data_IF_728058809373
#
_entry.id   IF_728058809373
#
_cell.length_a   1.000
_cell.length_b   1.000
_cell.length_c   1.000
_cell.angle_alpha   90.00
_cell.angle_beta   90.00
_cell.angle_gamma   90.00
#
_symmetry.space_group_name_H-M   'P 1'
#
loop_
_entity.id
_entity.type
_entity.pdbx_description
1 polymer ?
#
# COMPACT_ATOMS: atom_id res chain seq x y z
N UNK A 1 -57.69 30.01 -24.84
CA UNK A 1 -56.69 28.68 -25.53
C UNK A 1 -55.72 28.54 -24.96
N UNK A 2 -55.71 28.10 -23.37
CA UNK A 2 -54.24 27.86 -22.71
C UNK A 2 -53.89 26.67 -23.04
N UNK A 3 -53.04 27.12 -23.47
CA UNK A 3 -51.33 25.99 -23.81
C UNK A 3 -50.93 25.85 -22.49
N UNK A 4 -51.23 25.09 -21.72
CA UNK A 4 -50.21 24.38 -20.80
C UNK A 4 -48.77 23.83 -21.42
N UNK A 5 -48.04 24.87 -20.97
CA UNK A 5 -46.15 24.49 -21.32
C UNK A 5 -46.20 23.20 -20.51
N UNK A 6 -46.14 21.96 -20.57
CA UNK A 6 -45.60 20.93 -19.64
C UNK A 6 -44.09 21.39 -20.29
N UNK A 7 -43.92 21.89 -18.82
CA UNK A 7 -42.07 21.38 -18.89
C UNK A 7 -41.73 20.53 -18.51
N UNK A 8 -41.20 19.13 -19.20
CA UNK A 8 -41.12 18.45 -18.47
C UNK A 8 -39.62 18.52 -17.88
N UNK A 9 -40.06 18.56 -16.23
CA UNK A 9 -38.94 18.69 -15.57
C UNK A 9 -38.00 16.59 -15.31
N UNK A 10 -37.66 16.46 -16.36
CA UNK A 10 -36.70 15.41 -16.38
C UNK A 10 -35.62 15.90 -15.58
N UNK A 11 -35.76 15.36 -14.04
CA UNK A 11 -34.90 15.62 -13.32
C UNK A 11 -33.96 14.67 -13.39
N UNK A 12 -32.66 14.78 -14.31
CA UNK A 12 -31.99 13.85 -14.60
C UNK A 12 -31.06 14.13 -13.42
N UNK A 13 -31.45 12.82 -12.22
CA UNK A 13 -31.18 12.52 -11.08
C UNK A 13 -29.87 11.54 -11.88
N UNK A 14 -28.63 12.28 -12.50
CA UNK A 14 -27.99 11.30 -12.98
C UNK A 14 -27.62 10.95 -10.95
N UNK A 15 -27.99 8.96 -11.07
CA UNK A 15 -27.60 8.48 -10.13
C UNK A 15 -25.29 8.31 -10.33
N UNK A 16 -25.18 9.28 -9.85
CA UNK A 16 -23.47 9.33 -9.74
C UNK A 16 -23.36 7.54 -9.63
N UNK A 17 -22.97 7.19 -10.56
CA UNK A 17 -22.10 5.77 -10.82
C UNK A 17 -21.00 6.14 -10.33
N UNK A 18 -20.65 5.58 -8.98
CA UNK A 18 -19.82 5.92 -8.01
C UNK A 18 -18.18 5.88 -8.73
N UNK A 19 -17.77 6.57 -8.59
CA UNK A 19 -16.36 6.99 -9.49
C UNK A 19 -15.83 5.78 -9.78
N UNK A 20 -15.91 4.71 -9.18
CA UNK A 20 -15.02 3.15 -9.18
C UNK A 20 -15.86 2.24 -10.32
N UNK A 21 -17.19 2.31 -10.90
CA UNK A 21 -18.09 1.98 -11.52
C UNK A 21 -18.40 2.04 -12.86
N UNK A 22 -16.95 2.41 -13.36
CA UNK A 22 -17.02 2.50 -14.98
C UNK A 22 -15.58 1.65 -15.28
N UNK A 23 -16.15 0.93 -16.69
CA UNK A 23 -15.02 0.21 -17.21
C UNK A 23 -13.55 -0.06 -17.50
N UNK A 24 -13.33 1.61 -17.47
CA UNK A 24 -11.80 2.62 -17.65
C UNK A 24 -11.07 2.45 -15.51
N UNK A 25 -11.76 2.40 -15.17
CA UNK A 25 -11.44 2.50 -13.55
C UNK A 25 -11.50 0.89 -13.09
N UNK A 26 -12.23 0.15 -13.27
CA UNK A 26 -12.15 -1.12 -13.21
C UNK A 26 -10.84 -1.81 -13.69
N UNK A 27 -10.88 -1.57 -15.11
CA UNK A 27 -9.99 -2.18 -15.77
C UNK A 27 -8.12 -1.68 -14.72
N UNK A 28 -7.58 -0.70 -14.72
CA UNK A 28 -6.95 0.03 -14.14
C UNK A 28 -7.06 -1.04 -12.40
N UNK A 29 -8.17 -0.98 -12.02
CA UNK A 29 -7.92 -1.90 -10.56
C UNK A 29 -7.16 -3.30 -10.83
N UNK A 30 -7.64 -3.64 -12.22
CA UNK A 30 -7.09 -5.12 -12.40
C UNK A 30 -6.09 -5.21 -12.70
N UNK A 31 -5.42 -4.19 -13.48
CA UNK A 31 -3.74 -3.87 -14.08
C UNK A 31 -3.22 -3.93 -12.69
N UNK A 32 -3.79 -3.34 -11.51
CA UNK A 32 -2.73 -3.23 -10.54
C UNK A 32 -2.95 -4.58 -9.45
N UNK A 33 -4.01 -5.58 -9.56
CA UNK A 33 -4.43 -6.43 -9.13
C UNK A 33 -3.53 -7.96 -9.61
N UNK A 34 -3.65 -7.41 -10.64
CA UNK A 34 -2.54 -8.77 -11.77
C UNK A 34 -1.10 -8.33 -11.40
N UNK A 35 -0.56 -7.00 -11.12
CA UNK A 35 1.08 -7.11 -11.25
C UNK A 35 1.23 -7.03 -9.59
N UNK A 36 -0.15 -6.73 -8.54
CA UNK A 36 0.75 -7.39 -7.18
C UNK A 36 0.54 -9.00 -7.41
N UNK A 37 -0.53 -9.59 -7.86
CA UNK A 37 -0.20 -11.37 -7.69
C UNK A 37 0.85 -11.64 -8.38
N UNK A 38 1.63 -10.95 -9.60
CA UNK A 38 2.87 -11.59 -9.94
C UNK A 38 4.20 -11.37 -9.27
N UNK A 39 3.65 -11.05 -8.16
CA UNK A 39 4.60 -10.87 -6.80
C UNK A 39 4.94 -11.87 -6.47
N UNK A 40 6.44 -12.43 -6.12
CA UNK A 40 6.86 -13.73 -5.33
C UNK A 40 6.71 -13.63 -4.14
N UNK A 41 6.91 -11.78 -3.68
CA UNK A 41 6.70 -12.25 -2.16
C UNK A 41 5.18 -12.04 -1.65
N UNK A 42 4.45 -11.66 -2.48
CA UNK A 42 2.78 -11.76 -2.34
C UNK A 42 2.14 -13.09 -2.77
N UNK A 43 1.51 -13.65 -1.67
CA UNK A 43 0.87 -14.81 -2.33
C UNK A 43 -0.96 -14.73 -2.20
N UNK A 44 -1.52 -13.83 -1.91
CA UNK A 44 -3.03 -13.49 -2.54
C UNK A 44 -3.02 -12.35 -2.34
N UNK A 45 -4.06 -11.93 -3.23
CA UNK A 45 -4.29 -10.76 -3.82
C UNK A 45 -6.02 -10.80 -3.78
N UNK A 46 -6.78 -9.23 -3.04
CA UNK A 46 -8.12 -9.77 -3.02
C UNK A 46 -8.68 -8.38 -2.93
N UNK A 47 -9.70 -7.97 -3.93
CA UNK A 47 -10.02 -6.62 -4.77
C UNK A 47 -10.90 -6.81 -5.25
N UNK A 48 -12.24 -5.73 -5.73
CA UNK A 48 -13.00 -5.93 -6.77
C UNK A 48 -12.64 -6.57 -7.91
N UNK A 49 -11.63 -6.81 -8.63
CA UNK A 49 -11.21 -7.59 -9.48
C UNK A 49 -11.45 -8.62 -9.38
N UNK A 50 -11.37 -9.47 -8.04
CA UNK A 50 -11.66 -10.45 -8.00
C UNK A 50 -12.48 -11.02 -8.12
N UNK A 51 -14.00 -10.30 -8.04
CA UNK A 51 -15.23 -10.54 -7.81
C UNK A 51 -15.72 -10.38 -9.32
N UNK A 52 -15.17 -9.44 -10.28
CA UNK A 52 -15.04 -9.12 -11.74
C UNK A 52 -14.85 -10.53 -12.47
N UNK A 53 -13.51 -10.48 -12.40
CA UNK A 53 -12.66 -12.28 -12.93
C UNK A 53 -13.56 -13.22 -12.77
N UNK A 54 -14.64 -13.46 -11.59
CA UNK A 54 -15.53 -13.95 -11.60
C UNK A 54 -16.61 -14.03 -12.58
N UNK A 55 -16.87 -12.81 -12.33
CA UNK A 55 -18.73 -12.68 -13.32
C UNK A 55 -17.96 -12.11 -14.52
N UNK A 56 -16.42 -12.59 -15.19
CA UNK A 56 -16.49 -12.49 -16.71
C UNK A 56 -16.15 -14.29 -16.68
N UNK A 57 -15.73 -14.94 -15.80
CA UNK A 57 -15.80 -16.65 -15.88
C UNK A 57 -17.38 -16.85 -16.43
N UNK A 58 -18.39 -16.51 -15.53
CA UNK A 58 -19.11 -16.97 -15.76
C UNK A 58 -20.24 -16.61 -17.12
N UNK A 59 -19.35 -15.54 -17.52
CA UNK A 59 -19.80 -14.54 -19.00
C UNK A 59 -19.18 -15.60 -20.35
N UNK A 60 -18.52 -16.42 -19.72
CA UNK A 60 -17.74 -17.17 -20.94
C UNK A 60 -16.20 -16.87 -21.18
N UNK A 61 -15.77 -15.65 -20.77
CA UNK A 61 -14.93 -15.26 -20.44
C UNK A 61 -14.80 -13.93 -21.06
N UNK A 62 -15.72 -13.40 -21.53
CA UNK A 62 -15.82 -12.10 -21.98
C UNK A 62 -15.56 -10.94 -21.17
N UNK A 63 -15.08 -9.44 -21.72
CA UNK A 63 -14.80 -8.45 -20.80
C UNK A 63 -16.39 -8.10 -20.41
N UNK A 64 -16.58 -7.19 -18.97
CA UNK A 64 -17.92 -7.03 -18.57
C UNK A 64 -17.65 -5.72 -19.39
N UNK A 65 -19.37 -5.69 -20.27
CA UNK A 65 -19.11 -3.85 -20.38
C UNK A 65 -20.12 -2.96 -19.51
N UNK A 66 -20.25 -1.78 -19.13
CA UNK A 66 -20.93 -0.98 -18.30
C UNK A 66 -21.89 -1.35 -18.23
N UNK A 67 -22.96 -2.13 -18.88
CA UNK A 67 -24.43 -2.43 -18.86
C UNK A 67 -24.03 -3.92 -17.76
N UNK A 68 -23.46 -4.55 -17.67
CA UNK A 68 -23.31 -5.69 -17.03
C UNK A 68 -22.19 -5.19 -15.93
N UNK A 69 -21.50 -3.92 -16.00
CA UNK A 69 -21.24 -3.65 -14.22
C UNK A 69 -22.50 -2.68 -13.58
N UNK A 70 -23.65 -2.30 -14.48
CA UNK A 70 -24.35 -1.80 -13.97
C UNK A 70 -25.63 -2.65 -12.88
N UNK A 71 -25.55 -3.85 -14.10
CA UNK A 71 -26.57 -5.23 -13.55
C UNK A 71 -25.80 -5.68 -12.74
N UNK A 72 -24.38 -5.91 -12.47
CA UNK A 72 -23.69 -6.37 -11.77
C UNK A 72 -24.49 -5.32 -9.92
N UNK A 73 -24.52 -3.82 -10.05
CA UNK A 73 -24.22 -3.52 -8.94
C UNK A 73 -25.89 -3.16 -8.82
N UNK A 74 -26.56 -3.55 -9.50
CA UNK A 74 -28.20 -3.27 -9.19
C UNK A 74 -28.97 -4.38 -9.18
N UNK A 75 -28.38 -5.59 -9.47
CA UNK A 75 -29.31 -6.93 -9.61
C UNK A 75 -28.63 -7.77 -8.17
N UNK A 76 -27.60 -8.07 -7.52
CA UNK A 76 -27.16 -8.60 -6.58
C UNK A 76 -27.65 -8.21 -5.66
N UNK A 77 -28.38 -8.94 -4.35
CA UNK A 77 -29.17 -8.45 -2.99
C UNK A 77 -28.23 -7.86 -2.03
N UNK A 78 -28.92 -6.96 -1.60
CA UNK A 78 -27.97 -6.30 -0.53
C UNK A 78 -26.87 -6.84 0.69
N UNK A 79 -27.50 -7.78 0.53
CA UNK A 79 -26.68 -8.99 1.85
C UNK A 79 -25.61 -9.26 1.08
N UNK A 80 -25.31 -9.57 -0.28
CA UNK A 80 -24.41 -9.94 -1.22
C UNK A 80 -23.55 -9.31 -1.72
N UNK A 81 -24.02 -7.98 -1.87
CA UNK A 81 -23.31 -6.87 -2.20
C UNK A 81 -22.64 -6.31 -0.79
N UNK A 82 -23.20 -5.98 0.22
CA UNK A 82 -22.28 -6.07 1.27
C UNK A 82 -20.92 -6.59 1.29
N UNK A 83 -21.50 -8.59 1.31
CA UNK A 83 -20.32 -9.25 1.85
C UNK A 83 -18.65 -9.07 0.36
N UNK A 84 -19.36 -8.70 -0.46
CA UNK A 84 -18.34 -8.79 -1.66
C UNK A 84 -18.12 -8.22 -2.07
N UNK A 85 -18.60 -6.21 -2.13
CA UNK A 85 -18.44 -5.45 -2.75
C UNK A 85 -17.78 -4.80 -1.41
N UNK A 86 -18.43 -4.68 -0.23
CA UNK A 86 -18.45 -3.68 0.83
C UNK A 86 -17.21 -4.27 1.44
N UNK A 87 -16.57 -5.02 1.71
CA UNK A 87 -15.03 -5.19 1.77
C UNK A 87 -13.70 -4.42 1.40
N UNK A 88 -14.38 -3.60 -0.03
CA UNK A 88 -12.91 -3.60 -1.18
C UNK A 88 -13.70 -1.97 -1.74
N UNK A 89 -14.64 -1.67 -1.22
CA UNK A 89 -15.18 -0.19 -1.94
C UNK A 89 -15.87 0.04 -0.29
N UNK A 90 -15.68 1.83 -0.30
CA UNK A 90 -16.03 2.35 0.58
C UNK A 90 -17.58 2.95 0.48
N UNK A 91 -18.40 2.62 1.07
CA UNK A 91 -19.59 3.51 1.34
C UNK A 91 -20.16 4.62 0.58
N UNK A 92 -18.81 5.20 0.27
CA UNK A 92 -19.29 7.07 -0.28
C UNK A 92 -18.82 6.50 -2.16
N UNK A 93 -18.31 5.11 -2.28
CA UNK A 93 -17.60 4.78 -3.62
C UNK A 93 -16.42 5.30 -3.76
N UNK A 94 -16.17 6.09 -2.97
CA UNK A 94 -14.38 7.16 -3.34
C UNK A 94 -13.43 6.36 -3.68
N UNK A 95 -13.54 5.07 -2.61
CA UNK A 95 -12.36 4.76 -2.46
C UNK A 95 -11.83 2.84 -2.54
N UNK A 96 -11.37 2.20 -2.99
CA UNK A 96 -11.02 0.88 -3.42
C UNK A 96 -9.65 0.47 -2.45
N UNK A 97 -10.24 -0.88 -2.28
CA UNK A 97 -9.27 -1.76 -0.96
C UNK A 97 -8.76 -2.79 -2.25
N UNK A 98 -7.39 -2.78 -2.03
CA UNK A 98 -6.84 -4.32 -2.85
C UNK A 98 -6.09 -4.50 -1.64
N UNK A 99 -6.28 -5.38 -0.87
CA UNK A 99 -5.98 -6.67 -0.18
C UNK A 99 -5.13 -7.64 -0.27
N UNK A 100 -3.83 -7.69 0.07
CA UNK A 100 -2.56 -8.24 -0.56
C UNK A 100 -1.87 -8.99 1.14
N UNK A 101 -1.97 -10.16 0.74
CA UNK A 101 -0.85 -11.22 2.00
C UNK A 101 0.29 -11.42 1.74
N UNK A 102 1.62 -10.79 2.15
CA UNK A 102 2.77 -10.86 2.29
C UNK A 102 3.36 -12.26 2.88
N UNK A 103 3.94 -13.31 1.81
CA UNK A 103 4.62 -14.16 2.10
C UNK A 103 5.93 -13.72 3.36
N UNK A 104 5.76 -14.26 4.02
CA UNK A 104 6.83 -14.19 4.89
C UNK A 104 8.19 -14.99 5.09
N UNK A 105 7.38 -16.38 4.34
CA UNK A 105 8.72 -17.54 4.11
C UNK A 105 9.43 -17.51 2.90
N UNK A 106 9.16 -16.35 2.23
CA UNK A 106 10.12 -15.75 1.02
C UNK A 106 11.05 -15.46 1.24
N UNK A 107 12.25 -16.51 1.01
CA UNK A 107 13.89 -15.98 1.06
C UNK A 107 14.64 -14.80 0.48
N UNK A 108 14.81 -14.44 1.18
CA UNK A 108 15.23 -13.02 1.02
C UNK A 108 14.65 -11.98 0.72
N UNK A 109 13.16 -12.02 1.46
CA UNK A 109 12.40 -11.00 1.82
C UNK A 109 12.67 -9.31 2.35
N UNK A 110 12.72 -8.86 1.96
CA UNK A 110 13.03 -7.21 2.39
C UNK A 110 12.01 -6.31 2.25
N UNK A 111 11.40 -6.48 3.67
CA UNK A 111 9.90 -5.61 3.52
C UNK A 111 9.60 -4.02 3.28
N UNK A 112 11.03 -3.79 3.37
CA UNK A 112 11.08 -2.38 3.23
C UNK A 112 11.31 -2.25 1.51
N UNK A 113 12.31 -3.29 1.14
CA UNK A 113 11.80 -2.79 -0.35
C UNK A 113 11.03 -3.41 -1.19
N UNK A 114 10.04 -4.12 -0.82
CA UNK A 114 8.68 -4.57 -1.22
C UNK A 114 8.06 -3.26 -1.54
N UNK A 115 7.99 -2.95 -0.11
CA UNK A 115 6.78 -1.96 -0.22
C UNK A 115 7.50 -0.74 -0.73
N UNK A 116 8.35 0.04 -1.01
CA UNK A 116 9.01 0.97 -1.76
C UNK A 116 8.94 0.65 -2.94
N UNK A 117 9.42 -0.49 -3.92
CA UNK A 117 9.05 -1.38 -4.55
C UNK A 117 7.87 -0.97 -5.25
N UNK A 118 6.46 -1.10 -4.44
CA UNK A 118 4.90 -1.10 -4.92
C UNK A 118 4.91 -0.01 -5.13
N UNK A 119 4.92 1.18 -3.97
CA UNK A 119 5.17 2.52 -3.91
C UNK A 119 5.77 3.09 -5.17
N UNK A 120 7.16 2.77 -5.70
CA UNK A 120 7.72 3.52 -6.98
C UNK A 120 6.97 2.99 -8.22
N UNK A 121 6.53 1.55 -8.18
CA UNK A 121 6.00 1.44 -9.32
C UNK A 121 4.31 1.93 -9.74
N UNK A 122 3.51 1.72 -8.39
CA UNK A 122 2.37 2.44 -8.46
C UNK A 122 2.24 4.22 -9.23
N UNK A 123 3.34 4.83 -8.80
CA UNK A 123 4.21 5.97 -9.31
C UNK A 123 4.07 5.93 -10.75
N UNK A 124 4.83 5.15 -10.85
CA UNK A 124 5.76 5.23 -12.27
C UNK A 124 4.91 4.60 -13.60
N UNK A 125 4.42 3.22 -13.78
CA UNK A 125 3.65 2.62 -14.30
C UNK A 125 2.35 2.69 -14.24
N UNK A 126 1.31 2.77 -12.91
CA UNK A 126 0.11 3.38 -13.18
C UNK A 126 -0.41 4.83 -12.83
N UNK A 127 0.74 5.31 -13.04
CA UNK A 127 0.67 7.01 -12.93
C UNK A 127 -0.25 7.51 -11.86
N UNK A 128 0.05 6.62 -10.82
CA UNK A 128 -0.95 7.52 -9.72
C UNK A 128 -0.21 8.38 -8.67
N UNK A 129 -0.50 9.90 -8.47
CA UNK A 129 -0.26 10.74 -7.46
C UNK A 129 -0.08 10.43 -5.81
N UNK A 130 0.54 10.19 -5.20
CA UNK A 130 0.97 10.26 -3.59
C UNK A 130 -0.47 10.31 -2.57
N UNK A 131 -1.77 10.90 -3.42
CA UNK A 131 -2.64 11.56 -3.00
C UNK A 131 -3.56 10.53 -3.07
N UNK A 132 -3.80 9.75 -4.56
CA UNK A 132 -4.54 8.64 -4.89
C UNK A 132 -3.92 7.19 -4.21
N UNK A 133 -3.22 7.17 -4.00
CA UNK A 133 -3.04 5.47 -3.14
C UNK A 133 -2.76 5.95 -2.04
N UNK A 134 -2.46 5.05 -0.98
CA UNK A 134 -1.86 4.57 0.55
C UNK A 134 -1.70 3.50 0.74
N UNK A 135 -0.35 2.93 1.14
CA UNK A 135 -0.12 1.43 1.90
C UNK A 135 -0.74 2.04 3.09
N UNK A 136 -0.78 0.57 3.77
CA UNK A 136 -1.58 0.36 5.43
C UNK A 136 -1.77 -1.04 5.33
N UNK A 137 -2.03 -1.34 6.80
CA UNK A 137 -2.36 -2.72 7.03
C UNK A 137 -0.89 -2.62 8.18
N UNK A 138 -0.86 -3.81 8.52
CA UNK A 138 0.00 -4.33 9.64
C UNK A 138 1.26 -4.84 9.20
N UNK A 139 1.89 -4.90 7.92
CA UNK A 139 3.26 -5.24 7.06
C UNK A 139 3.56 -3.50 6.97
N UNK A 140 2.96 -3.03 6.67
CA UNK A 140 3.37 -1.25 6.75
C UNK A 140 3.75 -0.85 7.96
N UNK A 141 2.61 -1.11 8.71
CA UNK A 141 2.94 -0.35 10.55
C UNK A 141 4.12 -1.18 11.34
N UNK A 142 4.20 -2.50 10.79
CA UNK A 142 5.51 -3.28 11.68
C UNK A 142 6.82 -2.69 10.96
N UNK A 143 7.12 -2.65 9.67
CA UNK A 143 8.16 -1.85 8.80
C UNK A 143 8.22 -0.44 9.27
N UNK A 144 7.44 0.05 9.21
CA UNK A 144 8.00 1.67 9.89
C UNK A 144 7.81 1.85 11.31
N UNK A 145 7.83 0.92 12.29
CA UNK A 145 7.99 0.56 13.66
C UNK A 145 9.73 0.11 13.96
N UNK A 146 9.86 -0.86 12.87
CA UNK A 146 11.39 -1.54 12.95
C UNK A 146 12.58 -0.41 12.40
N UNK A 147 11.94 0.56 11.38
CA UNK A 147 12.89 1.80 10.67
C UNK A 147 13.22 2.71 11.83
N UNK A 148 11.69 3.12 12.37
CA UNK A 148 12.14 4.14 12.72
C UNK A 148 12.94 3.60 14.74
N UNK A 149 12.93 2.61 15.11
CA UNK A 149 13.45 2.03 16.16
C UNK A 149 15.19 1.77 15.77
N UNK A 150 15.24 1.69 14.56
CA UNK A 150 16.76 0.91 14.40
C UNK A 150 17.35 2.25 14.12
N UNK A 151 16.83 3.32 13.66
CA UNK A 151 17.15 4.57 12.96
C UNK A 151 17.30 5.21 14.70
N UNK A 152 16.61 5.08 15.33
CA UNK A 152 16.56 5.85 17.01
C UNK A 152 18.08 5.37 17.68
N UNK A 153 18.01 4.36 17.53
CA UNK A 153 19.18 2.95 18.14
C UNK A 153 20.26 3.88 17.17
N UNK A 154 20.45 3.87 15.77
CA UNK A 154 21.79 3.99 15.73
C UNK A 154 22.29 5.84 16.01
N UNK A 155 21.26 6.64 15.77
CA UNK A 155 21.16 7.98 16.45
C UNK A 155 22.17 8.14 17.64
N UNK A 156 20.97 7.38 18.50
CA UNK A 156 21.50 7.66 20.26
C UNK A 156 22.86 6.91 20.40
N UNK A 157 23.13 5.26 20.11
CA UNK A 157 24.78 5.63 19.73
C UNK A 157 25.65 6.38 19.37
N UNK A 158 25.04 6.81 17.72
CA UNK A 158 26.14 8.17 17.58
C UNK A 158 26.64 8.89 18.54
N UNK A 159 25.46 9.73 19.09
CA UNK A 159 25.68 10.67 20.04
C UNK A 159 26.45 10.22 21.22
N UNK A 160 26.32 8.74 21.95
CA UNK A 160 27.02 8.86 22.64
C UNK A 160 28.14 8.45 22.44
N UNK A 161 28.71 8.08 21.42
CA UNK A 161 30.04 7.76 20.80
C UNK A 161 30.65 9.35 20.86
N UNK A 162 30.26 9.78 20.04
CA UNK A 162 30.93 11.60 20.35
C UNK A 162 31.09 12.12 21.35
N UNK A 163 30.49 11.97 22.29
CA UNK A 163 30.10 12.34 23.57
C UNK A 163 31.84 11.60 24.05
N UNK A 164 31.80 10.06 24.23
CA UNK A 164 32.94 9.82 24.54
C UNK A 164 34.04 9.96 23.85
N UNK A 165 33.71 9.82 22.80
CA UNK A 165 35.65 10.71 21.53
C UNK A 165 36.04 11.63 22.25
N UNK A 166 34.81 12.92 22.37
CA UNK A 166 35.29 14.11 22.72
C UNK A 166 35.95 14.50 24.58
N UNK A 167 35.24 13.13 25.29
CA UNK A 167 35.60 13.33 26.43
C UNK A 167 37.19 12.78 26.65
N UNK A 168 37.68 11.63 25.53
CA UNK A 168 39.11 11.46 25.39
C UNK A 168 40.09 11.89 24.82
N UNK A 169 39.46 12.75 23.79
CA UNK A 169 40.31 14.12 23.05
C UNK A 169 40.63 15.33 24.09
N UNK A 170 39.55 15.44 25.29
CA UNK A 170 40.11 16.26 27.16
C UNK A 170 41.02 15.65 27.39
N UNK A 171 40.61 14.47 27.89
CA UNK A 171 41.69 13.34 28.52
C UNK A 171 42.65 13.46 27.89
N UNK A 172 43.28 12.75 26.68
CA UNK A 172 44.35 12.67 26.53
C UNK A 172 44.97 13.91 25.40
N UNK A 173 44.44 14.75 25.10
CA UNK A 173 44.88 16.01 24.52
C UNK A 173 45.37 15.72 23.39
N UNK A 174 44.75 14.59 22.63
CA UNK A 174 44.98 13.97 21.48
C UNK A 174 44.39 12.60 20.47
N UNK A 175 44.16 13.86 19.75
CA UNK A 175 43.02 12.85 18.69
C UNK A 175 43.21 11.59 18.27
N UNK A 176 44.95 11.55 17.98
CA UNK A 176 45.38 9.96 18.00
C UNK A 176 44.66 9.04 18.99
N UNK A 177 45.70 9.47 20.23
CA UNK A 177 44.71 8.96 21.43
C UNK A 177 43.65 8.64 21.57
N UNK A 178 43.07 9.38 21.43
CA UNK A 178 41.61 9.40 21.13
C UNK A 178 41.00 8.24 20.56
N UNK A 179 41.40 8.09 18.83
CA UNK A 179 41.10 7.33 18.44
C UNK A 179 41.59 5.72 19.02
N UNK A 180 42.66 5.65 19.02
CA UNK A 180 43.10 4.36 19.77
C UNK A 180 42.08 4.00 21.04
N UNK A 181 41.98 4.69 21.87
CA UNK A 181 41.53 4.08 23.07
C UNK A 181 39.82 4.07 22.63
N UNK A 182 38.81 4.43 21.60
CA UNK A 182 37.96 4.49 21.05
C UNK A 182 37.55 2.78 20.40
N UNK A 183 38.86 2.66 19.62
CA UNK A 183 38.35 1.22 19.20
C UNK A 183 38.25 0.10 19.66
N UNK A 184 38.42 -0.58 21.13
CA UNK A 184 38.09 -1.17 21.77
C UNK A 184 36.62 -1.43 22.13
N UNK A 185 36.27 0.00 22.16
CA UNK A 185 34.31 0.21 22.32
C UNK A 185 33.69 -0.12 21.30
N UNK A 186 34.27 0.75 19.98
CA UNK A 186 33.64 -0.12 18.58
C UNK A 186 33.64 -0.78 18.22
N UNK A 187 34.66 -2.24 18.19
CA UNK A 187 34.49 -3.41 18.20
C UNK A 187 33.09 -3.96 18.88
N UNK A 188 33.26 -3.54 20.37
CA UNK A 188 31.89 -4.30 21.25
C UNK A 188 30.71 -3.80 20.61
N UNK A 189 31.12 -2.55 20.56
CA UNK A 189 29.27 -2.34 19.59
C UNK A 189 28.79 -2.92 18.22
N UNK A 190 29.97 -2.98 17.36
CA UNK A 190 29.89 -3.88 16.53
C UNK A 190 29.40 -5.39 16.44
N UNK A 191 30.17 -5.76 17.40
CA UNK A 191 29.71 -7.20 17.41
C UNK A 191 28.39 -7.27 18.22
N UNK A 192 27.82 -6.17 19.34
CA UNK A 192 26.45 -6.45 19.91
C UNK A 192 25.55 -6.07 18.48
N UNK A 193 26.02 -4.96 18.05
CA UNK A 193 24.96 -4.74 16.65
C UNK A 193 24.74 -5.69 15.27
N UNK A 194 25.63 -6.31 15.75
CA UNK A 194 25.95 -7.56 14.41
C UNK A 194 25.26 -8.56 14.76
N UNK A 195 25.27 -9.00 16.16
CA UNK A 195 24.27 -10.06 16.53
C UNK A 195 22.72 -10.15 16.91
N UNK A 196 22.55 -8.76 17.04
CA UNK A 196 21.01 -8.50 16.60
C UNK A 196 20.56 -8.56 15.36
N UNK A 197 21.01 -8.39 14.00
CA UNK A 197 20.74 -8.06 12.98
C UNK A 197 20.85 -9.51 11.87
#
# INVERSE_FOLDING_TARGET
EDYEDFEDDFDDEEESSGYWWNTINIKKIEEIHDYLEDKEEIGKVLSVASGIKVAEELKDGSELSELDLALVKNLLPEDIKETLLGAYISEDENQVRISTRVLETSRGLNRNDLLSSIEKDLKKEFKLEEDQFRLTGLAVLYNNMLQSLFSSQIKTIGIVFGVIFLMFIVLFRSVYLALIGMTPNLLAASVVLGSMG
#
